data_IF_567048348732
#
_entry.id   IF_567048348732
#
_cell.length_a   1.000
_cell.length_b   1.000
_cell.length_c   1.000
_cell.angle_alpha   90.00
_cell.angle_beta   90.00
_cell.angle_gamma   90.00
#
_symmetry.space_group_name_H-M   'P 1'
#
loop_
_entity.id
_entity.type
_entity.pdbx_description
1 polymer ?
#
# COMPACT_ATOMS: atom_id res chain seq x y z
N UNK A 1 2.68 -14.73 8.47
CA UNK A 1 3.16 -14.58 6.80
C UNK A 1 4.02 -15.24 6.26
N UNK A 2 2.88 -15.04 4.81
CA UNK A 2 3.21 -16.44 3.68
C UNK A 2 4.06 -16.11 2.77
N UNK A 3 5.50 -16.30 2.88
CA UNK A 3 6.67 -15.52 2.07
C UNK A 3 6.01 -15.46 0.64
N UNK A 4 5.37 -16.14 0.11
CA UNK A 4 4.92 -17.33 -1.39
C UNK A 4 4.01 -15.60 -2.13
N UNK A 5 2.89 -15.10 -0.81
CA UNK A 5 2.24 -14.23 -0.84
C UNK A 5 3.22 -12.55 -0.97
N UNK A 6 3.78 -12.54 0.12
CA UNK A 6 5.06 -11.23 0.01
C UNK A 6 6.00 -11.39 -1.24
N UNK A 7 6.19 -12.36 -1.83
CA UNK A 7 7.14 -11.93 -3.06
C UNK A 7 6.12 -11.79 -4.42
N UNK A 8 5.11 -12.49 -4.08
CA UNK A 8 4.20 -11.98 -5.68
C UNK A 8 3.91 -10.15 -5.21
N UNK A 9 3.57 -9.64 -4.17
CA UNK A 9 3.01 -8.75 -3.49
C UNK A 9 3.83 -7.82 -4.13
N UNK A 10 5.27 -7.94 -3.41
CA UNK A 10 6.76 -7.09 -4.12
C UNK A 10 6.98 -6.97 -5.61
N UNK A 11 6.36 -8.07 -6.52
CA UNK A 11 6.84 -8.55 -7.71
C UNK A 11 6.52 -7.65 -8.70
N UNK A 12 5.14 -6.87 -8.58
CA UNK A 12 4.60 -5.54 -9.21
C UNK A 12 5.51 -4.09 -9.14
N UNK A 13 5.95 -3.78 -9.88
CA UNK A 13 6.97 -2.08 -9.97
C UNK A 13 5.87 -1.20 -9.39
N UNK A 14 4.65 -1.13 -9.16
CA UNK A 14 3.80 -0.18 -8.80
C UNK A 14 4.06 -0.75 -7.32
N UNK A 15 3.80 -1.90 -6.82
CA UNK A 15 3.60 -2.22 -5.24
C UNK A 15 5.05 -1.75 -4.88
N UNK A 16 6.08 -2.01 -5.17
CA UNK A 16 7.34 -1.32 -5.13
C UNK A 16 6.94 0.24 -4.22
N UNK A 17 7.13 1.03 -5.33
CA UNK A 17 6.74 2.24 -5.52
C UNK A 17 5.84 2.88 -4.42
N UNK A 18 5.00 1.95 -4.22
CA UNK A 18 3.90 2.13 -3.17
C UNK A 18 4.61 1.99 -1.55
N UNK A 19 5.75 1.06 -1.26
CA UNK A 19 5.85 0.29 -0.58
C UNK A 19 6.84 1.90 0.04
N UNK A 20 8.20 2.07 -1.44
CA UNK A 20 8.97 3.17 -1.16
C UNK A 20 8.08 4.48 -0.50
N UNK A 21 6.83 4.98 -1.33
CA UNK A 21 6.50 6.09 0.02
C UNK A 21 5.89 5.85 0.91
N UNK A 22 5.96 4.64 1.29
CA UNK A 22 4.49 4.78 2.93
C UNK A 22 5.97 4.40 3.11
N UNK A 23 7.41 4.04 3.28
CA UNK A 23 8.29 4.21 4.12
C UNK A 23 8.73 5.46 4.53
N UNK A 24 8.47 6.90 3.90
CA UNK A 24 8.76 7.39 4.62
C UNK A 24 7.66 8.37 5.56
N UNK A 25 6.75 7.77 5.40
CA UNK A 25 5.62 8.54 6.44
C UNK A 25 3.97 7.68 5.90
N UNK A 26 3.20 7.80 6.75
CA UNK A 26 1.49 7.11 6.85
C UNK A 26 1.18 8.11 5.39
N UNK A 27 0.58 7.82 4.74
CA UNK A 27 -0.09 8.23 3.68
C UNK A 27 -1.82 7.65 2.85
N UNK A 28 -2.55 8.86 2.94
CA UNK A 28 -4.00 8.81 2.04
C UNK A 28 -3.74 8.51 0.65
N UNK A 29 -4.78 7.36 0.36
CA UNK A 29 -4.84 6.75 -0.76
C UNK A 29 -4.65 8.03 -1.93
N UNK A 30 -5.51 9.19 -1.57
CA UNK A 30 -5.56 9.94 -2.51
C UNK A 30 -3.76 11.28 -2.81
N UNK A 31 -3.28 10.75 -1.53
CA UNK A 31 -1.94 11.13 -1.78
C UNK A 31 -0.99 9.97 -2.52
N UNK A 32 -1.13 9.08 -2.54
CA UNK A 32 -0.84 7.85 -3.08
C UNK A 32 -0.67 8.11 -4.54
N UNK A 33 -2.22 8.25 -4.77
CA UNK A 33 -2.22 8.22 -6.39
C UNK A 33 -2.00 9.11 -6.96
N UNK A 34 -2.23 10.80 -6.70
CA UNK A 34 -1.61 11.51 -7.17
C UNK A 34 0.07 11.69 -7.36
N UNK A 35 0.86 11.02 -6.53
CA UNK A 35 2.58 10.45 -5.86
C UNK A 35 2.65 9.92 -6.93
N UNK A 36 1.87 8.93 -7.57
CA UNK A 36 2.60 7.56 -8.79
C UNK A 36 1.08 8.03 -10.00
N UNK A 37 0.51 8.92 -10.39
CA UNK A 37 -0.06 9.20 -11.41
C UNK A 37 -1.36 8.10 -11.84
N UNK A 38 -1.77 7.29 -10.94
CA UNK A 38 -2.48 6.64 -11.49
C UNK A 38 -3.84 6.84 -10.70
N UNK A 39 -5.04 6.03 -11.40
CA UNK A 39 -6.34 5.95 -10.66
C UNK A 39 -6.44 5.53 -9.88
N UNK A 40 -7.80 6.23 -8.99
CA UNK A 40 -7.51 5.43 -7.12
C UNK A 40 -8.07 3.75 -7.28
N UNK A 41 -9.24 3.31 -8.34
CA UNK A 41 -9.46 2.24 -8.40
C UNK A 41 -8.10 1.46 -8.80
N UNK A 42 -7.01 1.57 -9.71
CA UNK A 42 -5.94 0.99 -9.59
C UNK A 42 -5.13 0.84 -8.23
N UNK A 43 -4.88 1.98 -7.82
CA UNK A 43 -4.28 2.55 -6.19
C UNK A 43 -4.69 1.42 -5.36
N UNK A 44 -5.88 1.57 -4.98
CA UNK A 44 -6.59 0.51 -4.02
C UNK A 44 -6.70 -0.83 -4.35
N UNK A 45 -6.30 -1.46 -5.78
CA UNK A 45 -6.24 -2.77 -5.69
C UNK A 45 -4.88 -3.33 -5.58
N UNK A 46 -3.57 -2.42 -5.74
CA UNK A 46 -2.48 -2.90 -5.37
C UNK A 46 -2.65 -2.38 -3.74
N UNK A 47 -3.23 -1.46 -3.13
CA UNK A 47 -2.78 -1.73 -1.90
C UNK A 47 -3.60 -2.89 -1.04
N UNK A 48 -4.81 -3.13 -1.61
CA UNK A 48 -5.51 -4.22 -0.98
C UNK A 48 -4.47 -5.96 -0.74
N UNK A 49 -3.84 -5.51 -2.18
CA UNK A 49 -3.15 -6.88 -2.52
C UNK A 49 -1.77 -6.61 -1.50
N UNK A 50 -1.09 -5.75 -1.07
CA UNK A 50 -0.13 -5.78 -0.43
C UNK A 50 -0.05 -5.55 1.32
N UNK A 51 -2.13 -4.57 1.55
CA UNK A 51 -2.36 -5.54 2.82
C UNK A 51 -2.86 -6.65 3.05
N UNK A 52 -3.21 -7.84 2.21
CA UNK A 52 -3.68 -9.08 1.98
C UNK A 52 -2.29 -9.34 2.77
N UNK A 53 -1.42 -8.82 2.15
CA UNK A 53 -0.15 -10.03 2.13
C UNK A 53 0.60 -9.26 3.82
N UNK A 54 -0.17 -8.72 4.38
CA UNK A 54 0.50 -8.04 5.58
C UNK A 54 1.56 -6.86 6.09
N UNK A 55 2.10 -6.65 4.48
CA UNK A 55 3.10 -5.46 4.32
C UNK A 55 2.80 -4.06 4.98
N UNK A 56 1.49 -4.43 4.61
CA UNK A 56 0.88 -2.89 4.78
C UNK A 56 -0.28 -2.75 5.64
N UNK A 57 -0.51 -1.28 6.63
CA UNK A 57 -1.79 -1.78 7.30
C UNK A 57 -2.65 -0.26 6.93
N UNK A 58 -3.65 -0.61 7.06
CA UNK A 58 -4.76 0.31 6.50
C UNK A 58 -5.02 1.16 7.86
N UNK A 59 -5.93 1.92 8.07
CA UNK A 59 -6.55 3.07 9.06
C UNK A 59 -7.74 3.88 9.13
N UNK A 60 -8.78 3.72 9.44
CA UNK A 60 -9.63 5.12 8.85
C UNK A 60 -10.07 5.83 9.95
N UNK A 61 -9.62 7.28 9.41
CA UNK A 61 -10.15 8.62 10.28
C UNK A 61 -11.19 9.40 9.13
N UNK A 62 -12.34 8.97 10.05
CA UNK A 62 -13.66 9.58 9.24
C UNK A 62 -13.80 8.62 7.73
N UNK A 63 -13.81 9.81 7.07
CA UNK A 63 -13.92 9.54 5.60
C UNK A 63 -12.43 8.92 5.28
N UNK A 64 -11.50 9.36 5.93
CA UNK A 64 -10.33 8.75 4.94
C UNK A 64 -9.73 7.68 5.17
N UNK A 65 -9.35 7.20 4.46
CA UNK A 65 -7.88 6.05 4.72
C UNK A 65 -6.62 5.71 4.92
N UNK A 66 -5.65 5.76 5.11
CA UNK A 66 -4.16 5.96 5.81
C UNK A 66 -3.76 5.00 5.78
N UNK A 67 -2.99 4.62 5.10
CA UNK A 67 -1.88 3.18 4.70
C UNK A 67 -0.79 3.63 5.40
N UNK A 68 0.34 2.63 6.04
CA UNK A 68 1.75 2.54 6.42
C UNK A 68 2.01 1.04 6.70
N UNK A 69 3.37 1.08 6.54
CA UNK A 69 3.74 -0.61 6.55
C UNK A 69 3.79 -0.74 7.81
N UNK A 70 3.55 -2.20 7.78
CA UNK A 70 3.65 -2.66 8.74
C UNK A 70 4.23 -2.84 9.86
N UNK A 71 3.83 -3.00 11.18
CA UNK A 71 5.37 -3.22 12.69
C UNK A 71 5.73 -3.84 12.67
N UNK A 72 5.11 -5.19 12.09
CA UNK A 72 5.05 -6.75 12.54
C UNK A 72 5.54 -7.33 11.47
N UNK A 73 6.49 -6.64 10.33
CA UNK A 73 6.74 -7.21 9.10
C UNK A 73 8.17 -7.78 9.16
#
# INVERSE_FOLDING_TARGET
MDMCEVFKALGEATRLRIMALLSQQELCVCVICKALCIPQPTASKHLNRLRMSGLIRCRRLSQWCYYRISDTF
#
